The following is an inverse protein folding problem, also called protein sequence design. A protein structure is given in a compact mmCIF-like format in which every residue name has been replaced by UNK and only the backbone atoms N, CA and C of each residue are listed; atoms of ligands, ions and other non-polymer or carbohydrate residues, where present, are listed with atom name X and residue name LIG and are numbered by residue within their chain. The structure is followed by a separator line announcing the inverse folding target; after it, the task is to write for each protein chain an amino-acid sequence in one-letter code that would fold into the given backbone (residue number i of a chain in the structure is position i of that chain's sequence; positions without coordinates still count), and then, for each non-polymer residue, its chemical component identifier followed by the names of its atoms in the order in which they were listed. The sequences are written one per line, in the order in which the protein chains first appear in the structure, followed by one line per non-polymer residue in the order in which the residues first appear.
data_IF_767542950472
#
_entry.id   IF_767542950472
#
_cell.length_a   1.000
_cell.length_b   1.000
_cell.length_c   1.000
_cell.angle_alpha   90.00
_cell.angle_beta   90.00
_cell.angle_gamma   90.00
#
_symmetry.space_group_name_H-M   'P 1'
#
loop_
_entity.id
_entity.type
_entity.pdbx_description
1 polymer ?
#
# COMPACT_ATOMS: atom_id res chain seq x y z
N UNK A 1 -11.91 -14.31 30.24
CA UNK A 1 -11.70 -16.20 29.25
C UNK A 1 -11.96 -15.39 27.86
N UNK A 2 -11.68 -16.19 26.93
CA UNK A 2 -11.04 -16.13 25.33
C UNK A 2 -12.16 -15.37 24.72
N UNK A 3 -12.09 -14.44 24.50
CA UNK A 3 -12.91 -13.88 23.10
C UNK A 3 -12.69 -14.64 21.94
N UNK A 4 -14.11 -15.58 21.70
CA UNK A 4 -14.07 -16.59 20.39
C UNK A 4 -13.73 -15.41 18.72
N UNK A 5 -12.83 -15.61 18.21
CA UNK A 5 -12.68 -15.26 17.51
C UNK A 5 -13.85 -15.67 16.29
N UNK A 6 -14.58 -14.94 15.71
CA UNK A 6 -15.50 -15.16 14.67
C UNK A 6 -15.38 -15.66 13.18
N UNK A 7 -14.91 -16.80 12.90
CA UNK A 7 -14.21 -16.95 11.90
C UNK A 7 -15.16 -16.83 10.51
N UNK A 8 -14.81 -15.97 9.91
CA UNK A 8 -15.13 -15.35 8.78
C UNK A 8 -15.38 -16.89 7.55
N UNK A 9 -16.58 -16.84 7.06
CA UNK A 9 -16.93 -18.17 5.89
C UNK A 9 -15.55 -17.86 4.97
N UNK A 10 -14.85 -18.79 4.69
CA UNK A 10 -13.76 -19.07 3.33
C UNK A 10 -14.87 -18.20 2.30
N UNK A 11 -14.27 -17.61 1.26
CA UNK A 11 -14.69 -16.95 0.02
C UNK A 11 -13.98 -17.98 -1.11
N UNK A 12 -15.00 -18.22 -1.51
CA UNK A 12 -15.03 -19.66 -2.58
C UNK A 12 -15.55 -19.47 -4.26
N UNK A 13 -14.31 -19.84 -4.59
CA UNK A 13 -14.29 -19.95 -6.62
C UNK A 13 -14.17 -21.22 -6.69
N UNK A 14 -15.26 -21.32 -7.87
CA UNK A 14 -15.49 -22.83 -8.35
C UNK A 14 -15.50 -23.46 -7.12
N UNK A 15 -16.10 -23.75 -5.87
CA UNK A 15 -16.38 -24.86 -5.07
C UNK A 15 -15.25 -25.60 -4.11
N UNK A 16 -13.90 -24.52 -4.86
CA UNK A 16 -12.46 -24.73 -4.00
C UNK A 16 -12.22 -23.96 -2.83
N UNK A 17 -12.22 -24.30 -1.61
CA UNK A 17 -11.86 -23.13 -0.17
C UNK A 17 -10.62 -22.84 -0.56
N UNK A 18 -10.63 -21.01 -0.89
CA UNK A 18 -9.30 -20.37 -1.19
C UNK A 18 -8.50 -20.08 0.47
N UNK A 19 -7.36 -20.78 0.56
CA UNK A 19 -5.97 -20.19 1.29
C UNK A 19 -5.98 -18.62 1.49
N UNK A 20 -6.08 -18.49 2.04
CA UNK A 20 -5.46 -16.93 2.46
C UNK A 20 -4.75 -16.36 3.49
N UNK A 21 -3.60 -17.37 3.83
CA UNK A 21 -2.48 -17.19 4.78
C UNK A 21 -1.16 -17.21 3.98
N UNK A 22 -0.32 -16.35 4.48
CA UNK A 22 0.75 -16.12 3.88
C UNK A 22 1.70 -15.88 5.15
N UNK A 23 2.94 -15.31 4.36
CA UNK A 23 3.97 -14.73 5.00
C UNK A 23 4.93 -13.51 4.65
N UNK A 24 4.81 -12.40 4.97
CA UNK A 24 5.53 -11.19 4.31
C UNK A 24 7.36 -11.03 4.56
N UNK A 25 7.57 -10.49 3.94
CA UNK A 25 9.13 -10.36 4.18
C UNK A 25 9.32 -9.74 5.74
N UNK A 26 10.42 -10.35 6.34
CA UNK A 26 10.50 -9.75 7.76
C UNK A 26 9.81 -11.17 8.91
N UNK A 27 9.04 -12.36 8.04
CA UNK A 27 8.48 -13.57 8.81
C UNK A 27 7.14 -13.04 9.80
N UNK A 28 6.56 -11.95 9.06
CA UNK A 28 5.26 -11.77 9.71
C UNK A 28 4.33 -12.78 8.70
N UNK A 29 2.99 -13.63 9.91
CA UNK A 29 2.30 -14.67 9.33
C UNK A 29 0.87 -13.79 8.92
N UNK A 30 0.30 -14.05 8.08
CA UNK A 30 -1.00 -13.90 7.84
C UNK A 30 -2.01 -14.73 7.56
N UNK A 31 -2.82 -14.66 8.46
CA UNK A 31 -4.05 -15.80 8.56
C UNK A 31 -5.29 -15.57 7.72
N UNK A 32 -5.28 -14.09 7.33
CA UNK A 32 -6.13 -13.81 6.48
C UNK A 32 -5.88 -12.21 5.74
N UNK A 33 -7.09 -11.35 5.15
CA UNK A 33 -7.05 -10.32 4.58
C UNK A 33 -6.98 -9.31 5.98
N UNK A 34 -7.71 -9.92 6.83
CA UNK A 34 -7.85 -8.64 8.40
C UNK A 34 -6.69 -8.00 8.88
N UNK A 35 -5.63 -9.38 8.51
CA UNK A 35 -3.93 -9.01 9.15
C UNK A 35 -3.12 -8.52 8.36
N UNK A 36 -3.35 -8.94 7.31
CA UNK A 36 -2.92 -7.51 5.78
C UNK A 36 -3.12 -6.36 6.05
N UNK A 37 -4.52 -5.99 6.59
CA UNK A 37 -5.52 -4.18 6.56
C UNK A 37 -4.33 -3.97 7.92
N UNK A 38 -4.29 -5.21 9.29
CA UNK A 38 -3.70 -4.34 10.13
C UNK A 38 -2.33 -4.46 10.10
N UNK A 39 -1.21 -5.23 9.42
CA UNK A 39 0.01 -4.89 9.35
C UNK A 39 -0.24 -3.81 8.58
N UNK A 40 -0.59 -3.58 7.50
CA UNK A 40 -0.70 -2.16 6.36
C UNK A 40 -0.75 -1.07 7.05
N UNK A 41 -1.24 -1.11 8.44
CA UNK A 41 -1.84 -0.10 9.44
C UNK A 41 -0.76 0.31 9.82
N UNK A 42 -0.27 -0.73 10.50
CA UNK A 42 0.96 -0.07 11.41
C UNK A 42 2.21 0.25 10.58
N UNK A 43 2.58 -0.75 9.36
CA UNK A 43 3.22 0.02 8.18
C UNK A 43 2.69 0.44 7.03
N UNK A 44 2.60 1.86 7.04
CA UNK A 44 1.65 2.56 5.92
C UNK A 44 3.09 2.70 4.83
N UNK A 45 3.88 3.07 4.65
CA UNK A 45 4.67 3.51 3.81
C UNK A 45 4.75 2.31 2.60
N UNK A 46 4.45 0.88 2.22
CA UNK A 46 4.44 0.41 1.58
C UNK A 46 3.03 0.79 0.53
N UNK A 47 2.08 0.99 1.48
CA UNK A 47 0.85 0.99 0.90
C UNK A 47 0.71 2.49 -0.12
N UNK A 48 1.29 3.88 0.72
CA UNK A 48 1.33 4.99 0.33
C UNK A 48 2.41 5.04 -0.88
N UNK A 49 3.37 4.46 -0.98
CA UNK A 49 4.51 3.87 -1.92
C UNK A 49 3.66 3.74 -3.14
N UNK A 50 2.68 2.46 -3.00
CA UNK A 50 1.92 1.71 -4.00
C UNK A 50 0.65 3.10 -4.62
N UNK A 51 0.16 3.48 -3.58
CA UNK A 51 -0.92 4.44 -4.08
C UNK A 51 -0.21 5.88 -4.86
N UNK A 52 0.85 6.28 -4.69
CA UNK A 52 1.22 7.41 -4.85
C UNK A 52 2.03 6.87 -6.14
N UNK A 53 2.71 5.58 -6.54
CA UNK A 53 2.90 5.48 -8.00
C UNK A 53 1.77 5.42 -8.85
N UNK A 54 0.21 4.73 -8.71
CA UNK A 54 -0.58 4.62 -9.33
C UNK A 54 -0.99 6.16 -9.76
N UNK A 55 -1.51 6.89 -8.53
CA UNK A 55 -1.84 7.70 -8.66
C UNK A 55 -0.73 8.70 -9.98
N UNK A 56 0.44 8.79 -9.91
CA UNK A 56 1.11 9.14 -10.92
C UNK A 56 0.93 8.69 -12.30
N UNK A 57 0.92 7.46 -11.94
CA UNK A 57 0.40 6.86 -13.13
C UNK A 57 0.12 6.99 -14.28
N UNK A 58 -1.27 7.41 -12.95
CA UNK A 58 -2.54 8.21 -14.05
C UNK A 58 -2.49 9.09 -14.51
N UNK A 59 -2.20 10.04 -13.94
CA UNK A 59 -2.29 11.61 -13.68
C UNK A 59 -1.45 11.54 -15.30
N UNK A 60 -0.18 10.70 -15.13
CA UNK A 60 0.98 11.40 -16.89
C UNK A 60 0.46 10.42 -17.63
N UNK A 61 -0.36 9.26 -17.59
CA UNK A 61 -0.57 8.01 -18.40
C UNK A 61 0.07 7.29 -18.87
N UNK A 62 1.47 7.04 -18.00
CA UNK A 62 2.51 6.33 -18.45
C UNK A 62 3.05 5.63 -17.05
N UNK A 63 3.81 4.37 -17.30
CA UNK A 63 4.30 3.83 -16.24
C UNK A 63 5.90 4.61 -15.71
N UNK A 64 5.68 4.82 -14.68
CA UNK A 64 6.91 5.22 -13.70
C UNK A 64 8.10 4.27 -13.99
N UNK A 65 9.25 4.99 -14.18
CA UNK A 65 10.60 5.11 -14.53
C UNK A 65 11.01 4.40 -12.90
N UNK A 66 12.46 4.02 -13.91
CA UNK A 66 13.08 3.46 -12.32
C UNK A 66 14.06 4.90 -11.66
N UNK A 67 14.60 5.63 -11.99
CA UNK A 67 14.51 7.02 -11.72
C UNK A 67 13.30 7.56 -10.65
N UNK A 68 12.22 7.71 -11.25
CA UNK A 68 10.97 8.49 -10.67
C UNK A 68 10.41 7.32 -9.60
N UNK A 69 10.36 5.59 -9.31
CA UNK A 69 9.96 4.73 -8.85
C UNK A 69 11.23 5.44 -7.22
N UNK A 70 12.58 6.09 -7.66
CA UNK A 70 13.39 6.23 -6.54
C UNK A 70 12.77 7.73 -6.16
N UNK A 71 12.44 8.55 -6.84
CA UNK A 71 11.90 10.07 -6.45
C UNK A 71 10.60 9.70 -5.62
N UNK A 72 9.52 8.65 -5.68
CA UNK A 72 8.58 8.63 -5.20
C UNK A 72 8.64 7.99 -4.13
N UNK A 73 9.89 7.05 -3.80
CA UNK A 73 10.37 6.76 -2.47
C UNK A 73 10.95 7.68 -1.54
N UNK A 74 11.60 9.05 -2.60
CA UNK A 74 12.15 9.91 -1.80
C UNK A 74 10.89 10.64 -0.88
N UNK A 75 10.00 10.99 -1.86
CA UNK A 75 8.60 11.57 -1.62
C UNK A 75 8.05 10.75 -0.40
N UNK A 76 7.63 9.72 -0.52
CA UNK A 76 6.96 8.93 0.42
C UNK A 76 7.60 8.98 1.68
N UNK A 77 8.56 9.19 2.14
CA UNK A 77 9.61 8.88 3.01
C UNK A 77 9.82 10.43 4.05
N UNK A 78 10.06 11.47 2.99
CA UNK A 78 9.47 12.59 4.17
C UNK A 78 8.44 12.84 4.51
N UNK A 79 6.97 12.00 3.83
CA UNK A 79 5.43 12.49 4.54
C UNK A 79 5.63 11.80 5.18
N UNK A 80 6.50 10.72 6.09
CA UNK A 80 6.53 10.50 7.44
C UNK A 80 5.97 11.19 8.36
N UNK A 81 6.62 12.47 8.30
CA UNK A 81 6.38 13.69 9.39
C UNK A 81 5.61 13.96 9.47
N UNK A 82 4.93 14.02 8.31
CA UNK A 82 2.92 14.50 8.52
C UNK A 82 2.31 13.25 8.79
N UNK A 83 2.71 12.12 9.44
CA UNK A 83 1.86 10.95 9.42
C UNK A 83 1.37 10.05 7.68
N UNK A 84 1.64 10.69 6.70
CA UNK A 84 1.18 10.00 5.64
C UNK A 84 -0.17 10.34 5.74
N UNK A 85 -0.39 11.95 5.87
CA UNK A 85 -2.17 12.37 5.41
C UNK A 85 -1.87 12.83 3.89
N UNK A 86 -3.17 12.15 3.71
CA UNK A 86 -3.64 12.14 1.88
C UNK A 86 -3.41 13.19 1.48
N UNK A 87 -3.64 14.24 1.70
CA UNK A 87 -4.02 15.71 1.35
C UNK A 87 -2.28 15.90 1.03
N UNK A 88 -1.61 15.85 2.12
CA UNK A 88 -0.02 16.56 2.05
C UNK A 88 0.58 15.59 1.35
N UNK A 89 0.14 14.38 1.16
CA UNK A 89 0.91 13.56 0.13
C UNK A 89 0.66 13.30 -1.29
N UNK A 90 -0.62 14.15 -1.57
CA UNK A 90 -1.42 14.54 -3.11
C UNK A 90 -0.40 15.67 -3.64
N UNK A 91 -0.73 16.90 -2.43
CA UNK A 91 0.16 18.35 -2.55
C UNK A 91 1.41 17.85 -3.22
N UNK A 92 2.60 16.76 -2.32
CA UNK A 92 3.70 16.52 -2.43
C UNK A 92 4.05 15.95 -4.10
N UNK A 93 2.95 15.08 -4.41
CA UNK A 93 3.09 14.43 -5.88
C UNK A 93 2.88 15.38 -6.98
N UNK A 94 2.00 16.36 -6.68
CA UNK A 94 1.17 17.37 -7.93
C UNK A 94 2.87 18.34 -8.05
N UNK A 95 3.38 18.96 -6.45
CA UNK A 95 4.59 19.46 -6.85
C UNK A 95 5.80 18.89 -7.48
N UNK A 96 5.77 17.49 -7.34
CA UNK A 96 7.24 17.14 -7.87
C UNK A 96 7.36 17.17 -9.30
N UNK A 97 8.41 16.87 -9.93
CA UNK A 97 9.26 17.12 -10.88
C UNK A 97 8.11 15.61 -12.24
N UNK A 98 8.42 14.24 -11.71
CA UNK A 98 7.31 14.13 -12.12
C UNK A 98 6.26 14.28 -12.56
N UNK A 99 5.56 15.15 -11.72
CA UNK A 99 4.20 15.45 -12.37
C UNK A 99 3.94 16.86 -13.85
N UNK A 100 5.53 17.60 -13.40
CA UNK A 100 5.59 18.99 -14.07
C UNK A 100 5.66 18.43 -15.49
N UNK A 101 7.02 18.15 -15.50
CA UNK A 101 7.63 17.16 -17.19
C UNK A 101 6.96 16.07 -17.84
N UNK A 102 6.35 16.99 -18.30
CA UNK A 102 5.37 16.03 -19.78
C UNK A 102 6.66 15.95 -20.76
#
# INVERSE_FOLDING_TARGET
EKKSIEKKKPHEVDGARIDASGTLPGGYELNDIQDLKRWLKDNPEPFVRCISEKLLSYATGRQMNYRERKMIKEIVTSQATNEYRFRDLLLALIQSEIFRTK
#
